data_IF_680343424376
#
_entry.id   IF_680343424376
#
_cell.length_a   1.000
_cell.length_b   1.000
_cell.length_c   1.000
_cell.angle_alpha   90.00
_cell.angle_beta   90.00
_cell.angle_gamma   90.00
#
_symmetry.space_group_name_H-M   'P 1'
#
loop_
_entity.id
_entity.type
_entity.pdbx_description
1 polymer ?
#
# COMPACT_ATOMS: atom_id res chain seq x y z
N UNK A 1 -15.03 -9.62 34.04
CA UNK A 1 -14.15 -8.74 34.67
C UNK A 1 -15.07 -7.45 34.47
N UNK A 2 -16.06 -7.13 33.97
CA UNK A 2 -16.61 -5.23 34.04
C UNK A 2 -18.04 -5.44 35.01
N UNK A 3 -18.47 -6.72 35.27
CA UNK A 3 -19.09 -7.05 36.35
C UNK A 3 -19.14 -6.03 37.71
N UNK A 4 -18.13 -5.35 38.43
CA UNK A 4 -18.08 -4.62 39.76
C UNK A 4 -18.07 -3.02 39.71
N UNK A 5 -17.87 -3.09 38.21
CA UNK A 5 -17.88 -1.46 37.32
C UNK A 5 -19.47 -1.37 36.59
N UNK A 6 -20.26 -2.14 36.21
CA UNK A 6 -21.26 -2.11 35.50
C UNK A 6 -22.18 -2.96 35.28
N UNK A 7 -22.85 -3.45 36.60
CA UNK A 7 -23.28 -4.43 37.31
C UNK A 7 -24.60 -4.92 36.74
N UNK A 8 -25.02 -3.88 36.23
CA UNK A 8 -26.74 -4.24 35.70
C UNK A 8 -26.39 -4.31 33.97
N UNK A 9 -25.59 -3.78 33.68
CA UNK A 9 -25.14 -3.45 32.02
C UNK A 9 -24.57 -5.22 31.76
N UNK A 10 -23.47 -5.43 33.09
CA UNK A 10 -23.01 -6.95 32.72
C UNK A 10 -24.04 -8.44 32.99
N UNK A 11 -24.75 -7.93 33.44
CA UNK A 11 -25.93 -9.01 33.60
C UNK A 11 -26.82 -9.10 32.45
N UNK A 12 -27.19 -8.40 32.31
CA UNK A 12 -27.83 -8.47 30.62
C UNK A 12 -27.17 -8.89 29.84
N UNK A 13 -26.22 -8.63 29.13
CA UNK A 13 -25.39 -8.70 28.53
C UNK A 13 -24.91 -10.39 28.50
N UNK A 14 -24.68 -11.07 29.95
CA UNK A 14 -24.60 -11.98 30.16
C UNK A 14 -25.54 -13.22 29.88
N UNK A 15 -27.13 -12.25 30.61
CA UNK A 15 -28.16 -13.24 30.49
C UNK A 15 -28.37 -13.76 29.35
N UNK A 16 -27.98 -12.93 27.96
CA UNK A 16 -27.93 -13.11 26.43
C UNK A 16 -27.14 -14.54 25.63
N UNK A 17 -26.13 -14.73 26.66
CA UNK A 17 -24.86 -15.21 26.29
C UNK A 17 -24.86 -17.17 26.96
N UNK A 18 -25.75 -16.70 28.45
CA UNK A 18 -25.38 -18.03 29.27
C UNK A 18 -26.29 -17.93 30.39
N UNK A 19 -26.96 -18.74 30.48
CA UNK A 19 -27.75 -19.15 32.05
C UNK A 19 -26.62 -18.50 33.41
N UNK A 20 -27.64 -18.19 34.21
CA UNK A 20 -27.51 -17.61 35.54
C UNK A 20 -27.02 -16.03 35.76
N UNK A 21 -26.38 -15.73 36.65
CA UNK A 21 -26.10 -14.73 36.84
C UNK A 21 -24.63 -14.29 37.07
N UNK A 22 -23.92 -13.25 36.14
CA UNK A 22 -22.41 -13.26 35.93
C UNK A 22 -21.52 -12.83 37.52
N UNK A 23 -22.72 -12.35 38.42
CA UNK A 23 -22.24 -11.92 39.65
C UNK A 23 -22.09 -12.71 40.29
N UNK A 24 -22.75 -14.59 40.29
CA UNK A 24 -22.09 -15.64 41.17
C UNK A 24 -20.99 -15.99 40.59
N UNK A 25 -20.19 -15.93 39.12
CA UNK A 25 -19.22 -16.68 39.01
C UNK A 25 -18.12 -16.15 39.48
N UNK A 26 -16.96 -17.16 39.50
CA UNK A 26 -15.71 -16.53 39.98
C UNK A 26 -15.11 -15.39 39.04
N UNK A 27 -14.15 -15.21 39.88
CA UNK A 27 -13.63 -13.76 39.05
C UNK A 27 -12.45 -14.61 38.23
N UNK A 28 -11.89 -14.31 36.80
CA UNK A 28 -11.46 -14.32 35.66
C UNK A 28 -10.36 -15.11 36.18
N UNK A 29 -9.81 -15.79 36.09
CA UNK A 29 -7.91 -16.33 35.53
C UNK A 29 -7.21 -16.95 34.53
N UNK A 30 -6.79 -16.43 34.26
CA UNK A 30 -5.68 -16.54 32.80
C UNK A 30 -4.07 -17.32 32.92
N UNK A 31 -4.04 -18.01 32.49
CA UNK A 31 -2.61 -18.28 32.87
C UNK A 31 -2.03 -19.42 30.98
N UNK A 32 -2.62 -18.78 29.87
CA UNK A 32 -2.66 -19.08 28.60
C UNK A 32 -1.83 -18.13 27.80
N UNK A 33 -0.67 -18.10 27.78
CA UNK A 33 0.36 -17.24 26.89
C UNK A 33 0.62 -17.97 25.43
N UNK A 34 0.82 -17.11 24.67
CA UNK A 34 0.49 -17.10 22.78
C UNK A 34 1.35 -16.25 22.18
N UNK A 35 3.30 -16.26 22.59
CA UNK A 35 3.97 -15.60 21.95
C UNK A 35 3.74 -14.91 20.55
N UNK A 36 3.48 -16.11 19.86
CA UNK A 36 3.44 -16.15 18.09
C UNK A 36 2.05 -15.37 18.53
N UNK A 37 0.84 -15.92 18.96
CA UNK A 37 -0.59 -15.72 18.14
C UNK A 37 -0.34 -14.23 18.70
N UNK A 38 0.30 -13.51 19.68
CA UNK A 38 0.65 -11.89 19.69
C UNK A 38 1.41 -11.07 18.77
N UNK A 39 2.45 -11.46 18.53
CA UNK A 39 2.86 -11.40 17.37
C UNK A 39 2.23 -11.66 15.65
N UNK A 40 1.87 -12.57 15.60
CA UNK A 40 1.38 -12.79 14.11
C UNK A 40 0.11 -11.88 14.24
N UNK A 41 -0.72 -11.16 15.55
CA UNK A 41 -1.78 -10.52 15.61
C UNK A 41 -1.27 -8.89 15.77
N UNK A 42 -0.19 -8.42 15.95
CA UNK A 42 0.61 -7.29 16.04
C UNK A 42 0.36 -6.80 14.17
N UNK A 43 1.42 -7.96 13.94
CA UNK A 43 1.82 -7.79 11.79
C UNK A 43 0.69 -7.62 11.32
N UNK A 44 -0.62 -8.48 11.98
CA UNK A 44 -2.23 -7.87 11.01
C UNK A 44 -2.49 -6.89 11.23
N UNK A 45 -2.95 -6.50 12.74
CA UNK A 45 -3.17 -4.85 12.95
C UNK A 45 -2.63 -3.80 12.21
N UNK A 46 -1.55 -3.61 11.93
CA UNK A 46 -0.36 -2.92 11.28
C UNK A 46 -0.59 -2.67 9.83
N UNK A 47 -0.65 -3.89 9.16
CA UNK A 47 -0.83 -4.46 7.82
C UNK A 47 -1.98 -3.90 7.43
N UNK A 48 -3.29 -3.89 8.22
CA UNK A 48 -4.65 -3.07 7.88
C UNK A 48 -5.00 -2.09 8.07
N UNK A 49 -4.01 -1.65 9.13
CA UNK A 49 -4.17 -0.03 9.26
C UNK A 49 -3.46 1.13 8.12
N UNK A 50 -2.04 0.07 7.77
CA UNK A 50 -1.32 0.76 6.42
C UNK A 50 -2.19 0.72 5.61
N UNK A 51 -3.09 -0.58 5.21
CA UNK A 51 -3.87 -0.35 4.09
C UNK A 51 -5.31 0.60 3.13
N UNK A 52 -5.64 0.55 5.04
CA UNK A 52 -6.77 1.63 5.01
C UNK A 52 -6.33 3.26 4.73
N UNK A 53 -4.88 3.18 5.65
CA UNK A 53 -3.60 5.00 5.28
C UNK A 53 -3.87 5.09 3.70
N UNK A 54 -3.11 3.75 3.25
CA UNK A 54 -3.08 3.72 1.42
C UNK A 54 -4.67 4.12 0.72
N UNK A 55 -5.71 3.87 0.97
CA UNK A 55 -6.63 4.04 0.67
C UNK A 55 -7.19 5.61 0.85
N UNK A 56 -7.29 6.00 2.02
CA UNK A 56 -7.52 7.24 2.79
C UNK A 56 -6.53 8.35 1.63
N UNK A 57 -5.21 8.09 1.51
CA UNK A 57 -4.17 8.73 0.75
C UNK A 57 -4.80 9.00 -0.26
N UNK A 58 -5.03 7.68 -1.08
CA UNK A 58 -5.60 7.88 -2.73
C UNK A 58 -7.28 8.65 -2.90
N UNK A 59 -7.69 8.63 -1.85
CA UNK A 59 -9.14 9.35 -1.91
C UNK A 59 -9.72 8.33 -1.89
N UNK A 60 -10.01 6.86 -1.84
CA UNK A 60 -10.74 5.77 -2.09
C UNK A 60 -11.26 5.66 -0.85
N UNK A 61 -12.84 5.01 -1.11
CA UNK A 61 -13.48 5.03 0.79
C UNK A 61 -12.86 3.82 0.93
N UNK A 62 -13.01 3.40 2.22
CA UNK A 62 -12.69 2.12 3.57
C UNK A 62 -12.81 0.93 3.03
N UNK A 63 -14.30 0.68 1.77
CA UNK A 63 -14.82 -0.49 1.66
C UNK A 63 -14.42 -0.53 -0.17
N UNK A 64 -13.73 0.21 -0.63
CA UNK A 64 -13.70 0.32 -1.98
C UNK A 64 -12.49 -1.07 -2.50
N UNK A 65 -12.94 -1.44 -3.34
CA UNK A 65 -12.45 -3.06 -3.68
C UNK A 65 -10.81 -2.66 -3.89
N UNK A 66 -9.59 -3.30 -3.13
CA UNK A 66 -8.17 -3.25 -3.53
C UNK A 66 -7.57 -3.78 -4.63
N UNK A 67 -8.46 -5.35 -4.86
CA UNK A 67 -7.72 -6.26 -6.17
C UNK A 67 -6.80 -7.35 -4.93
N UNK A 68 -5.91 -7.71 -5.73
CA UNK A 68 -4.73 -8.82 -5.09
C UNK A 68 -3.40 -7.72 -4.49
N UNK A 69 -3.36 -8.11 -3.19
CA UNK A 69 -2.51 -7.75 -2.06
C UNK A 69 -1.45 -8.47 -1.87
N UNK A 70 -0.11 -8.72 -1.86
CA UNK A 70 0.18 -9.63 -1.38
C UNK A 70 1.42 -8.83 -0.04
N UNK A 71 1.82 -9.54 1.29
CA UNK A 71 2.20 -8.97 1.89
C UNK A 71 3.49 -10.02 2.54
N UNK A 72 4.37 -9.24 2.67
CA UNK A 72 5.63 -9.24 2.77
C UNK A 72 6.21 -9.61 4.15
N UNK A 73 6.41 -10.70 4.92
CA UNK A 73 7.07 -10.70 6.22
C UNK A 73 7.81 -11.11 6.62
N UNK A 74 8.36 -11.46 7.85
CA UNK A 74 9.85 -11.89 8.33
C UNK A 74 9.23 -13.82 9.06
N UNK A 75 8.03 -13.48 9.94
CA UNK A 75 7.44 -14.62 10.45
C UNK A 75 6.08 -15.15 9.20
N UNK A 76 5.53 -16.28 9.28
CA UNK A 76 4.90 -17.19 8.50
C UNK A 76 3.14 -16.43 9.88
N UNK A 77 2.18 -16.35 8.67
CA UNK A 77 0.82 -15.31 9.07
C UNK A 77 -0.04 -16.57 8.31
N UNK A 78 -0.86 -16.89 8.92
CA UNK A 78 -2.00 -17.49 8.42
C UNK A 78 -3.55 -16.69 8.89
N UNK A 79 -3.69 -15.85 8.11
CA UNK A 79 -4.99 -14.95 8.64
C UNK A 79 -5.13 -14.06 7.25
N UNK A 80 -5.12 -14.49 5.90
CA UNK A 80 -5.41 -14.00 4.49
C UNK A 80 -7.10 -13.04 4.56
N UNK A 81 -8.14 -14.34 5.21
CA UNK A 81 -9.11 -14.26 5.43
C UNK A 81 -9.85 -13.29 6.38
N UNK A 82 -9.27 -12.74 7.47
CA UNK A 82 -10.13 -11.66 8.08
C UNK A 82 -9.09 -10.36 7.84
N UNK A 83 -7.83 -10.34 7.23
CA UNK A 83 -7.16 -9.22 6.57
C UNK A 83 -8.20 -8.95 5.31
N UNK A 84 -8.12 -9.89 4.09
CA UNK A 84 -9.23 -9.63 3.63
C UNK A 84 -10.36 -9.03 3.02
N UNK A 85 -11.16 -9.65 4.17
CA UNK A 85 -12.89 -8.83 5.00
C UNK A 85 -12.18 -7.72 5.25
N UNK A 86 -11.60 -7.35 6.14
CA UNK A 86 -10.87 -5.85 6.84
C UNK A 86 -10.78 -4.97 5.79
N UNK A 87 -10.12 -5.14 5.02
CA UNK A 87 -9.50 -4.69 3.66
C UNK A 87 -10.15 -4.22 2.11
N UNK A 88 -11.35 -5.11 2.01
CA UNK A 88 -11.50 -5.68 0.76
C UNK A 88 -11.18 -6.09 -0.29
N UNK A 89 -9.93 -6.89 -0.38
CA UNK A 89 -9.18 -7.56 -1.03
C UNK A 89 -8.52 -8.69 -0.80
N UNK A 90 -8.11 -9.73 -2.23
CA UNK A 90 -7.84 -10.31 -2.16
C UNK A 90 -6.33 -10.62 -1.79
N UNK A 91 -5.97 -10.88 -0.59
CA UNK A 91 -4.70 -11.20 0.50
C UNK A 91 -3.78 -12.70 0.17
N UNK A 92 -2.95 -12.21 0.34
CA UNK A 92 -2.15 -12.89 0.21
C UNK A 92 -0.56 -12.70 1.13
N UNK A 93 -0.43 -13.94 2.08
CA UNK A 93 0.82 -13.66 2.49
C UNK A 93 2.12 -14.57 2.28
N UNK A 94 3.42 -13.68 2.45
CA UNK A 94 4.30 -14.53 1.73
C UNK A 94 5.35 -14.45 3.32
N UNK A 95 6.58 -15.17 3.18
CA UNK A 95 8.06 -14.95 3.94
C UNK A 95 8.41 -14.52 2.96
N UNK A 96 9.55 -13.83 4.03
CA UNK A 96 10.95 -12.83 3.32
C UNK A 96 10.39 -11.59 2.56
N UNK A 97 11.11 -11.14 2.16
CA UNK A 97 11.10 -9.59 1.26
C UNK A 97 11.69 -10.19 -0.20
N UNK A 98 10.03 -9.20 -1.21
CA UNK A 98 10.16 -8.91 -2.69
C UNK A 98 11.46 -8.75 -3.12
N UNK A 99 12.10 -9.72 -4.32
CA UNK A 99 12.50 -8.74 -5.23
C UNK A 99 12.38 -8.14 -6.48
N UNK A 100 12.03 -6.59 -5.43
CA UNK A 100 11.83 -5.66 -6.31
C UNK A 100 12.51 -4.81 -7.11
N UNK A 101 11.72 -4.48 -8.53
CA UNK A 101 12.55 -4.38 -9.50
C UNK A 101 12.44 -2.87 -9.60
N UNK A 102 12.46 -1.54 -9.77
CA UNK A 102 12.57 -0.60 -10.51
C UNK A 102 12.83 -0.28 -11.85
N UNK A 103 11.20 0.23 -12.09
CA UNK A 103 10.92 0.55 -13.30
C UNK A 103 10.32 1.95 -13.89
N UNK A 104 11.02 2.70 -15.09
CA UNK A 104 10.61 3.76 -15.31
C UNK A 104 9.55 3.82 -15.49
N UNK A 105 8.19 4.10 -15.30
CA UNK A 105 6.52 4.17 -15.62
C UNK A 105 6.37 5.33 -16.62
N UNK A 106 6.73 6.00 -16.42
CA UNK A 106 6.48 7.19 -17.33
C UNK A 106 7.56 8.79 -16.97
N UNK A 107 7.34 10.29 -17.09
CA UNK A 107 8.13 11.30 -17.00
C UNK A 107 6.99 12.49 -16.73
N UNK A 108 7.54 12.74 -15.58
CA UNK A 108 6.60 14.37 -15.37
C UNK A 108 6.91 15.37 -15.36
N UNK A 109 6.50 16.21 -16.22
CA UNK A 109 7.03 17.46 -16.87
C UNK A 109 7.14 18.32 -16.02
N UNK A 110 7.98 19.39 -15.88
CA UNK A 110 8.00 21.00 -14.86
C UNK A 110 7.45 22.07 -15.83
N UNK A 111 6.38 22.02 -16.23
CA UNK A 111 5.39 23.37 -16.91
C UNK A 111 6.36 24.74 -16.52
N UNK A 112 7.01 24.83 -15.41
CA UNK A 112 7.54 26.41 -15.04
C UNK A 112 9.01 26.54 -15.83
N UNK A 113 9.54 25.50 -16.27
CA UNK A 113 10.71 25.12 -17.16
C UNK A 113 10.64 25.19 -18.63
N UNK A 114 9.45 24.06 -19.13
CA UNK A 114 9.55 23.81 -20.13
C UNK A 114 8.21 24.87 -21.13
N UNK A 115 7.55 25.71 -20.30
CA UNK A 115 6.48 26.87 -20.92
C UNK A 115 7.46 27.42 -21.43
N UNK A 116 8.52 28.95 -20.52
CA UNK A 116 9.49 29.64 -21.04
C UNK A 116 10.41 29.58 -21.78
N UNK A 117 11.05 28.05 -21.88
CA UNK A 117 11.99 27.23 -22.63
C UNK A 117 11.39 27.35 -24.18
N UNK A 118 10.37 26.77 -24.31
CA UNK A 118 10.10 25.88 -25.55
C UNK A 118 8.72 26.60 -26.36
N UNK A 119 7.54 27.31 -25.37
CA UNK A 119 7.00 28.40 -25.37
C UNK A 119 5.63 27.68 -26.54
N UNK A 120 5.48 27.77 -27.90
CA UNK A 120 4.29 27.09 -28.68
C UNK A 120 4.98 25.77 -28.90
N UNK A 121 6.08 25.08 -28.60
CA UNK A 121 6.91 23.71 -29.13
C UNK A 121 6.54 23.06 -28.02
N UNK A 122 6.41 23.68 -26.73
CA UNK A 122 6.34 22.60 -25.36
C UNK A 122 5.38 21.19 -25.78
N UNK A 123 4.04 21.03 -26.15
CA UNK A 123 3.08 20.02 -26.65
C UNK A 123 3.91 19.10 -27.58
N UNK A 124 4.39 19.33 -28.72
CA UNK A 124 4.92 18.68 -29.75
C UNK A 124 6.54 17.83 -29.09
N UNK A 125 7.21 18.68 -28.02
CA UNK A 125 8.37 18.18 -26.54
C UNK A 125 7.62 17.04 -26.26
N UNK A 126 6.54 17.54 -25.74
CA UNK A 126 6.35 16.30 -24.20
C UNK A 126 5.63 15.41 -25.08
N UNK A 127 4.78 15.53 -26.56
CA UNK A 127 5.23 14.21 -26.73
C UNK A 127 5.86 13.47 -27.69
N UNK A 128 6.59 13.76 -27.94
CA UNK A 128 7.88 13.71 -28.15
C UNK A 128 8.56 12.42 -27.02
N UNK A 129 8.78 12.78 -25.48
CA UNK A 129 9.69 12.61 -24.80
C UNK A 129 8.91 11.09 -24.24
N UNK A 130 7.21 11.52 -24.44
CA UNK A 130 6.61 10.47 -23.52
C UNK A 130 6.95 8.84 -24.67
N UNK A 131 6.94 9.32 -26.14
CA UNK A 131 7.00 8.23 -27.58
C UNK A 131 8.38 7.90 -27.21
N UNK A 132 9.38 8.30 -26.47
CA UNK A 132 10.72 7.47 -26.19
C UNK A 132 10.67 6.46 -25.51
N UNK A 133 11.78 5.15 -26.35
CA UNK A 133 11.59 3.74 -25.49
C UNK A 133 11.79 3.90 -23.84
N UNK A 134 11.09 3.45 -23.23
CA UNK A 134 11.09 3.29 -21.30
C UNK A 134 12.92 3.45 -21.01
N UNK A 135 13.55 2.43 -21.75
CA UNK A 135 15.23 2.27 -20.84
C UNK A 135 15.59 4.11 -21.43
N UNK A 136 15.35 4.54 -22.21
CA UNK A 136 15.87 6.39 -22.46
C UNK A 136 15.45 7.18 -21.42
N UNK A 137 14.00 6.80 -20.68
CA UNK A 137 13.64 7.98 -19.41
C UNK A 137 14.64 7.59 -18.69
N UNK A 138 15.26 6.94 -18.32
CA UNK A 138 16.37 6.70 -17.32
C UNK A 138 17.58 7.53 -17.38
N UNK A 139 18.15 7.39 -18.23
CA UNK A 139 18.90 8.26 -19.32
C UNK A 139 18.38 9.31 -20.08
N UNK A 140 17.70 10.31 -20.19
CA UNK A 140 17.26 11.53 -20.95
C UNK A 140 17.86 11.66 -22.13
N UNK A 141 17.83 11.75 -23.25
CA UNK A 141 18.64 12.39 -24.15
C UNK A 141 19.01 13.77 -24.11
N UNK A 142 19.88 14.83 -24.43
CA UNK A 142 20.01 15.91 -24.53
C UNK A 142 19.24 16.84 -25.47
N UNK A 143 19.02 15.76 -26.31
CA UNK A 143 18.14 16.42 -27.30
C UNK A 143 17.06 15.74 -27.45
N UNK A 144 15.86 15.97 -28.25
CA UNK A 144 14.64 15.40 -28.14
C UNK A 144 14.24 15.75 -29.79
N UNK A 145 13.58 15.21 -31.34
CA UNK A 145 13.06 15.20 -32.03
C UNK A 145 11.75 15.65 -32.16
N UNK A 146 11.34 16.44 -32.64
CA UNK A 146 10.00 17.10 -32.77
C UNK A 146 10.43 17.60 -34.06
N UNK A 147 8.71 17.38 -35.02
CA UNK A 147 8.59 17.27 -36.23
C UNK A 147 9.76 17.71 -37.22
N UNK A 148 10.98 17.05 -36.77
CA UNK A 148 12.09 16.79 -37.69
C UNK A 148 13.06 17.72 -37.16
N UNK A 149 12.89 18.92 -36.14
CA UNK A 149 13.73 19.37 -35.84
C UNK A 149 14.36 18.68 -33.94
N UNK A 150 16.05 18.92 -34.08
CA UNK A 150 16.08 18.42 -32.92
C UNK A 150 15.74 19.74 -31.37
N UNK A 151 15.56 19.40 -30.49
CA UNK A 151 15.04 20.60 -29.64
C UNK A 151 16.18 19.86 -28.36
N UNK A 152 16.90 21.05 -27.97
CA UNK A 152 17.80 21.09 -26.63
C UNK A 152 16.33 20.68 -25.59
N UNK A 153 16.79 19.37 -24.58
CA UNK A 153 16.14 19.12 -23.26
C UNK A 153 16.35 20.40 -21.87
N UNK A 154 15.66 21.27 -21.83
CA UNK A 154 15.97 21.70 -20.83
C UNK A 154 16.46 21.36 -19.40
N UNK A 155 17.49 21.42 -18.77
CA UNK A 155 17.87 20.91 -17.78
C UNK A 155 16.81 21.47 -16.78
N UNK A 156 16.17 19.70 -15.69
CA UNK A 156 15.51 19.84 -14.58
C UNK A 156 13.79 19.81 -15.32
N UNK A 157 13.56 19.65 -16.65
CA UNK A 157 12.31 19.82 -17.53
C UNK A 157 11.55 18.41 -17.52
N UNK A 158 12.29 17.55 -17.07
CA UNK A 158 11.38 16.51 -17.05
C UNK A 158 12.03 15.54 -15.81
N UNK A 159 11.52 14.61 -14.96
CA UNK A 159 11.73 13.78 -13.78
C UNK A 159 10.93 12.59 -14.07
N UNK A 160 11.71 11.23 -13.91
CA UNK A 160 11.22 10.32 -14.23
C UNK A 160 10.17 9.82 -13.19
N UNK A 161 9.13 9.31 -13.63
CA UNK A 161 8.48 8.47 -12.91
C UNK A 161 8.31 7.42 -12.62
N UNK A 162 8.67 7.16 -11.44
CA UNK A 162 9.12 5.45 -11.04
C UNK A 162 8.24 4.63 -10.23
N UNK A 163 7.85 3.43 -10.99
CA UNK A 163 7.13 2.24 -10.37
C UNK A 163 8.13 1.21 -10.07
N UNK A 164 7.29 -0.11 -9.38
CA UNK A 164 8.19 -1.17 -9.25
C UNK A 164 7.36 -2.43 -9.29
N UNK A 165 8.22 -3.24 -9.84
CA UNK A 165 7.72 -4.38 -10.50
C UNK A 165 8.28 -5.66 -9.46
N UNK A 166 7.56 -6.45 -9.29
CA UNK A 166 7.46 -8.17 -8.48
C UNK A 166 6.99 -8.51 -9.71
N UNK A 167 7.98 -9.69 -9.71
CA UNK A 167 8.15 -11.26 -10.84
C UNK A 167 7.46 -10.44 -12.34
N UNK A 168 8.07 -9.22 -12.68
CA UNK A 168 7.05 -8.21 -13.66
C UNK A 168 5.90 -7.49 -13.53
N UNK A 169 5.29 -7.80 -12.79
CA UNK A 169 3.81 -7.26 -12.92
C UNK A 169 4.22 -5.88 -11.82
N UNK A 170 3.83 -5.22 -12.05
CA UNK A 170 3.46 -3.46 -11.41
C UNK A 170 3.02 -3.35 -10.33
N UNK A 171 3.46 -2.92 -9.51
CA UNK A 171 2.75 -2.99 -8.27
C UNK A 171 2.75 -1.50 -7.43
N UNK A 172 1.98 -0.98 -6.43
CA UNK A 172 2.10 0.06 -5.35
C UNK A 172 2.73 -0.48 -4.41
N UNK A 173 4.05 -0.04 -3.49
CA UNK A 173 4.74 -0.45 -3.01
C UNK A 173 4.37 0.00 -1.49
N UNK A 174 3.83 -0.12 -0.27
CA UNK A 174 3.78 0.24 0.98
C UNK A 174 5.01 -0.40 1.99
N UNK A 175 5.90 0.53 2.07
CA UNK A 175 6.94 0.08 3.00
C UNK A 175 6.10 0.18 4.41
N UNK A 176 6.44 -0.77 5.36
CA UNK A 176 5.68 -0.57 6.89
C UNK A 176 6.79 -0.58 7.65
N UNK A 177 7.79 -1.15 7.47
CA UNK A 177 9.29 -1.30 8.25
C UNK A 177 10.43 -2.30 7.17
N UNK A 178 11.63 -2.37 8.08
CA UNK A 178 12.79 -2.77 6.42
C UNK A 178 12.27 -4.64 6.37
N UNK A 179 11.77 -5.16 7.73
CA UNK A 179 11.30 -6.84 6.97
C UNK A 179 9.74 -6.83 6.54
N UNK A 180 9.00 -5.78 6.78
CA UNK A 180 7.53 -5.93 6.49
C UNK A 180 6.86 -4.66 5.27
N UNK A 181 6.85 -5.37 4.06
CA UNK A 181 6.25 -4.96 2.94
C UNK A 181 5.02 -5.14 2.53
N UNK A 182 4.40 -4.64 1.58
CA UNK A 182 2.95 -4.50 0.89
C UNK A 182 3.18 -4.22 -0.06
N UNK A 183 2.55 -5.08 -1.16
CA UNK A 183 2.16 -4.91 -2.82
C UNK A 183 1.12 -4.71 -3.08
N UNK A 184 0.69 -4.20 -3.73
CA UNK A 184 -0.64 -3.86 -4.25
C UNK A 184 -0.91 -3.75 -5.84
N UNK A 185 -1.23 -4.90 -6.63
CA UNK A 185 -1.36 -5.01 -8.06
C UNK A 185 -2.57 -4.48 -8.46
N UNK A 186 -1.95 -3.46 -9.65
CA UNK A 186 -3.40 -2.54 -10.32
C UNK A 186 -3.85 -3.29 -11.52
#
# INVERSE_FOLDING_TARGET
MLAPYTPYFAEEVWSFMEEGSVHHEPWVSFSYEDEEAVLTGEILVKVISEIRRYKHDKGLALNAPLGEVTVYTPVPVNDAGDAGFATNCTLTWKTGMPELMQVVSGVKFDMGIIGPALRGKAKGFMQAVEALPKENLINIPSTVTVDGEEIAVPDGSILPELSYTVAGASVDLIPVSDSLVITINQ
#
